data_IF_510529758138
#
_entry.id   IF_510529758138
#
_cell.length_a   1.000
_cell.length_b   1.000
_cell.length_c   1.000
_cell.angle_alpha   90.00
_cell.angle_beta   90.00
_cell.angle_gamma   90.00
#
_symmetry.space_group_name_H-M   'P 1'
#
loop_
_entity.id
_entity.type
_entity.pdbx_description
1 polymer ?
#
# COMPACT_ATOMS: atom_id res chain seq x y z
N UNK A 1 79.83 49.39 55.72
CA UNK A 1 78.70 49.76 55.07
C UNK A 1 78.90 49.89 53.90
N UNK A 2 79.72 50.24 53.23
CA UNK A 2 79.73 50.28 51.59
C UNK A 2 79.82 48.69 50.86
N UNK A 3 80.94 48.08 51.71
CA UNK A 3 80.73 46.31 50.87
C UNK A 3 79.88 45.49 50.78
N UNK A 4 78.74 46.27 52.12
CA UNK A 4 77.53 45.13 52.10
C UNK A 4 76.61 45.97 50.69
N UNK A 5 76.28 47.03 50.97
CA UNK A 5 75.87 47.50 49.56
C UNK A 5 75.74 47.42 48.36
N UNK A 6 77.08 47.09 47.90
CA UNK A 6 77.59 46.39 46.82
C UNK A 6 77.11 45.00 46.44
N UNK A 7 77.51 44.28 47.73
CA UNK A 7 77.21 42.90 47.54
C UNK A 7 75.37 42.71 47.37
N UNK A 8 74.40 43.36 47.91
CA UNK A 8 73.12 43.53 48.32
C UNK A 8 72.86 44.09 46.60
N UNK A 9 73.30 44.93 46.15
CA UNK A 9 72.61 45.35 45.12
C UNK A 9 73.24 44.46 44.07
N UNK A 10 74.55 43.89 44.00
CA UNK A 10 74.89 42.75 43.07
C UNK A 10 74.12 41.59 43.20
N UNK A 11 73.50 41.07 44.35
CA UNK A 11 72.49 39.95 44.79
C UNK A 11 71.28 39.99 43.94
N UNK A 12 70.72 41.57 44.15
CA UNK A 12 69.10 42.32 43.27
C UNK A 12 69.75 42.19 42.13
N UNK A 13 70.97 42.53 41.50
CA UNK A 13 71.04 42.56 39.97
C UNK A 13 71.34 41.23 39.40
N UNK A 14 71.47 40.45 40.24
CA UNK A 14 71.64 38.87 39.40
C UNK A 14 70.24 38.17 39.97
N UNK A 15 69.56 38.72 40.81
CA UNK A 15 68.49 38.05 40.79
C UNK A 15 67.25 38.50 39.89
N UNK A 16 67.66 39.67 39.81
CA UNK A 16 66.48 40.60 38.74
C UNK A 16 66.75 40.24 37.30
N UNK A 17 68.33 39.99 36.68
CA UNK A 17 68.30 39.54 35.74
C UNK A 17 67.69 37.95 35.62
N UNK A 18 67.82 37.24 36.72
CA UNK A 18 66.83 35.94 36.61
C UNK A 18 65.94 35.90 36.34
N UNK A 19 65.27 36.72 37.11
CA UNK A 19 63.71 37.30 37.45
C UNK A 19 63.14 37.77 35.90
N UNK A 20 63.94 38.09 34.88
CA UNK A 20 63.46 38.58 33.82
C UNK A 20 63.46 37.40 32.82
N UNK A 21 64.58 36.64 33.21
CA UNK A 21 64.90 34.86 32.35
C UNK A 21 63.62 34.23 32.04
N UNK A 22 63.10 34.05 33.80
CA UNK A 22 62.23 33.13 33.89
C UNK A 22 60.89 33.63 33.72
N UNK A 23 60.48 35.15 33.64
CA UNK A 23 58.97 35.37 33.16
C UNK A 23 59.40 35.50 31.73
N UNK A 24 60.40 36.05 30.93
CA UNK A 24 60.34 35.45 29.42
C UNK A 24 60.09 34.25 28.93
N UNK A 25 60.89 32.97 29.52
CA UNK A 25 60.71 31.55 29.79
C UNK A 25 59.13 31.60 29.98
N UNK A 26 58.52 32.13 31.02
CA UNK A 26 56.92 31.42 31.35
C UNK A 26 56.22 31.90 30.57
N UNK A 27 56.38 33.18 29.67
CA UNK A 27 55.24 34.07 28.46
C UNK A 27 55.76 33.31 27.46
N UNK A 28 56.79 32.59 27.21
CA UNK A 28 56.93 31.70 25.69
C UNK A 28 56.27 30.58 26.05
N UNK A 29 56.80 29.54 27.26
CA UNK A 29 56.20 28.41 27.49
C UNK A 29 54.44 28.64 27.52
N UNK A 30 54.34 29.54 28.53
CA UNK A 30 52.50 29.58 28.66
C UNK A 30 51.68 30.05 26.84
N UNK A 31 52.61 30.93 26.43
CA UNK A 31 52.33 31.07 24.68
C UNK A 31 52.08 29.61 23.64
N UNK A 32 53.43 29.36 24.32
CA UNK A 32 53.62 27.68 23.41
C UNK A 32 52.26 26.62 23.75
N UNK A 33 52.43 26.17 24.78
CA UNK A 33 51.42 26.09 25.69
C UNK A 33 50.02 26.62 25.31
N UNK A 34 49.15 27.67 25.10
CA UNK A 34 48.19 28.24 24.84
C UNK A 34 47.47 27.81 23.64
N UNK A 35 48.88 28.32 22.52
CA UNK A 35 48.42 27.81 21.18
C UNK A 35 48.34 26.65 20.89
N UNK A 36 48.88 25.69 20.99
CA UNK A 36 48.90 24.05 20.54
C UNK A 36 47.61 23.79 21.76
N UNK A 37 47.16 24.28 22.88
CA UNK A 37 46.10 23.76 23.87
C UNK A 37 45.46 24.28 22.83
N UNK A 38 45.01 25.19 22.33
CA UNK A 38 43.75 26.24 21.53
C UNK A 38 43.58 25.49 20.36
N UNK A 39 44.51 25.31 19.34
CA UNK A 39 44.73 24.27 18.35
C UNK A 39 44.41 23.29 18.28
N UNK A 40 44.66 22.43 19.25
CA UNK A 40 44.09 21.25 19.88
C UNK A 40 42.86 21.25 19.96
N UNK A 41 42.20 21.39 20.41
CA UNK A 41 40.88 21.94 20.98
C UNK A 41 40.11 22.35 20.17
N UNK A 42 40.70 23.71 19.03
CA UNK A 42 39.47 23.95 17.94
C UNK A 42 39.42 22.78 16.77
N UNK A 43 40.81 21.85 16.63
CA UNK A 43 40.64 20.49 15.18
C UNK A 43 40.06 19.63 16.31
N UNK A 44 40.18 19.30 17.21
CA UNK A 44 39.00 18.48 17.63
C UNK A 44 37.01 19.14 17.88
N UNK A 45 37.22 20.22 18.01
CA UNK A 45 35.47 20.75 17.93
C UNK A 45 35.44 20.97 15.87
N UNK A 46 36.60 21.46 15.19
CA UNK A 46 36.01 20.77 14.19
C UNK A 46 35.83 19.60 13.09
N UNK A 47 36.40 18.81 13.81
CA UNK A 47 36.70 17.20 13.32
C UNK A 47 35.03 16.52 14.17
N UNK A 48 34.88 17.12 15.23
CA UNK A 48 33.56 16.42 15.97
C UNK A 48 32.05 17.39 14.78
N UNK A 49 32.77 18.83 14.49
CA UNK A 49 31.66 18.82 13.61
C UNK A 49 31.65 18.19 12.78
N UNK A 50 32.56 18.01 11.48
CA UNK A 50 32.67 17.32 10.39
C UNK A 50 31.85 16.18 10.58
N UNK A 51 32.06 15.29 11.59
CA UNK A 51 31.85 13.99 11.74
C UNK A 51 30.03 14.47 11.88
N UNK A 52 29.56 14.84 12.65
CA UNK A 52 28.32 15.38 12.99
C UNK A 52 27.42 15.62 11.71
N UNK A 53 28.41 16.82 10.98
CA UNK A 53 27.58 16.70 9.29
C UNK A 53 27.38 15.65 8.59
N UNK A 54 28.71 14.91 8.33
CA UNK A 54 28.62 13.94 7.77
C UNK A 54 27.61 13.27 7.70
N UNK A 55 27.32 12.43 9.07
CA UNK A 55 26.48 11.67 9.72
C UNK A 55 25.23 12.24 9.24
N UNK A 56 24.69 13.37 9.95
CA UNK A 56 23.67 14.12 9.22
C UNK A 56 23.09 14.20 7.56
N UNK A 57 24.28 14.62 6.70
CA UNK A 57 23.93 14.14 5.30
C UNK A 57 23.80 13.22 4.77
N UNK A 58 24.03 11.72 5.53
CA UNK A 58 24.53 10.34 5.33
C UNK A 58 23.17 9.71 5.83
N UNK A 59 22.70 10.28 6.64
CA UNK A 59 21.01 10.13 7.48
C UNK A 59 20.29 10.43 6.36
N UNK A 60 20.22 11.68 5.92
CA UNK A 60 19.44 12.59 4.94
C UNK A 60 19.72 11.92 3.87
N UNK A 61 20.12 11.37 3.46
CA UNK A 61 20.35 10.67 1.79
C UNK A 61 20.25 9.04 2.21
N UNK A 62 20.25 8.55 3.51
CA UNK A 62 19.64 6.93 3.33
C UNK A 62 17.78 7.39 3.66
N UNK A 63 17.41 8.10 4.09
CA UNK A 63 16.01 8.32 4.51
C UNK A 63 15.71 8.82 3.07
N UNK A 64 15.99 9.87 2.16
CA UNK A 64 15.38 9.72 0.67
C UNK A 64 15.78 9.27 0.13
N UNK A 65 16.91 8.51 0.55
CA UNK A 65 16.89 6.85 -0.32
C UNK A 65 15.64 5.96 -0.13
N UNK A 66 15.23 5.92 1.13
CA UNK A 66 14.15 4.99 1.43
C UNK A 66 12.58 5.47 1.15
N UNK A 67 12.50 6.49 0.96
CA UNK A 67 11.42 7.39 0.31
C UNK A 67 11.27 7.08 -0.60
N UNK A 68 12.05 7.52 -1.60
CA UNK A 68 12.31 7.21 -3.34
C UNK A 68 11.57 5.05 -3.67
N UNK A 69 12.27 4.50 -2.77
CA UNK A 69 12.11 3.12 -2.86
C UNK A 69 10.81 3.17 -2.21
N UNK A 70 10.37 3.78 -1.04
CA UNK A 70 9.40 3.37 -1.17
C UNK A 70 8.02 3.90 -1.86
N UNK A 71 7.58 5.10 -2.35
CA UNK A 71 7.59 5.92 -3.01
C UNK A 71 7.39 4.89 -4.78
N UNK A 72 8.05 4.42 -5.19
CA UNK A 72 8.59 3.66 -6.45
C UNK A 72 7.73 2.43 -6.18
N UNK A 73 7.64 1.79 -5.01
CA UNK A 73 7.17 0.35 -5.04
C UNK A 73 5.68 0.71 -4.53
N UNK A 74 4.96 1.74 -4.00
CA UNK A 74 3.82 1.77 -3.86
C UNK A 74 3.15 2.79 -5.42
N UNK A 75 3.85 3.18 -5.91
CA UNK A 75 3.10 3.50 -7.38
C UNK A 75 3.09 2.43 -8.48
N UNK A 76 4.23 1.54 -8.20
CA UNK A 76 4.43 -0.17 -9.33
C UNK A 76 3.13 -0.69 -9.03
N UNK A 77 2.52 -0.46 -7.12
CA UNK A 77 1.76 -1.39 -6.47
C UNK A 77 0.32 -0.95 -7.17
N UNK A 78 0.11 0.56 -6.86
CA UNK A 78 -0.72 0.96 -7.12
C UNK A 78 -1.81 0.85 -9.03
N UNK A 79 -0.60 1.37 -9.52
CA UNK A 79 -0.57 1.08 -10.67
C UNK A 79 -1.04 -0.51 -11.00
N UNK A 80 -0.96 -1.56 -10.85
CA UNK A 80 -0.81 -3.16 -11.13
C UNK A 80 -2.40 -2.82 -10.36
N UNK A 81 -2.69 -2.51 -9.20
CA UNK A 81 -4.02 -2.83 -8.49
C UNK A 81 -5.12 -1.92 -9.30
N UNK A 82 -4.58 -0.81 -10.22
CA UNK A 82 -5.80 0.18 -11.56
C UNK A 82 -5.82 -0.68 -12.12
N UNK A 83 -4.63 -1.42 -12.73
CA UNK A 83 -5.50 -2.65 -14.00
C UNK A 83 -6.17 -3.85 -13.89
N UNK A 84 -5.77 -4.17 -12.42
CA UNK A 84 -6.22 -5.30 -11.77
C UNK A 84 -7.98 -5.20 -11.85
N UNK A 85 -8.36 -3.94 -11.12
CA UNK A 85 -9.51 -3.18 -10.86
C UNK A 85 -10.32 -3.40 -12.34
N UNK A 86 -9.66 -2.42 -13.14
CA UNK A 86 -9.96 -2.32 -14.94
C UNK A 86 -10.70 -3.25 -15.63
N UNK A 87 -9.36 -4.51 -15.33
CA UNK A 87 -10.07 -5.74 -15.87
C UNK A 87 -11.38 -7.06 -14.94
N UNK A 88 -10.93 -6.71 -14.19
CA UNK A 88 -12.19 -7.46 -13.03
C UNK A 88 -13.46 -6.73 -13.54
N UNK A 89 -13.15 -5.52 -13.29
CA UNK A 89 -14.89 -4.53 -13.96
C UNK A 89 -15.24 -4.81 -15.40
N UNK A 90 -14.64 -5.08 -16.74
CA UNK A 90 -14.79 -5.54 -17.83
C UNK A 90 -15.07 -7.06 -17.15
N UNK A 91 -14.41 -8.11 -17.29
CA UNK A 91 -15.01 -9.25 -16.90
C UNK A 91 -16.69 -9.44 -16.38
N UNK A 92 -16.58 -8.48 -14.96
CA UNK A 92 -17.80 -8.18 -14.57
C UNK A 92 -19.18 -8.06 -15.25
N UNK A 93 -18.96 -6.41 -16.23
CA UNK A 93 -19.76 -6.35 -17.12
C UNK A 93 -20.25 -7.91 -18.22
N UNK A 94 -19.13 -8.08 -18.24
CA UNK A 94 -19.74 -8.96 -19.38
C UNK A 94 -20.30 -9.95 -18.94
N UNK A 95 -20.23 -10.57 -17.85
CA UNK A 95 -21.18 -11.82 -17.06
C UNK A 95 -22.29 -11.48 -17.01
N UNK A 96 -22.48 -9.76 -16.19
CA UNK A 96 -23.45 -9.36 -16.28
C UNK A 96 -24.75 -9.19 -17.64
N UNK A 97 -23.84 -8.57 -18.55
CA UNK A 97 -24.46 -9.05 -19.84
C UNK A 97 -25.12 -10.51 -20.03
N UNK A 98 -24.30 -10.84 -20.24
CA UNK A 98 -24.66 -12.62 -20.50
C UNK A 98 -25.76 -12.84 -19.71
N UNK A 99 -26.00 -12.53 -17.90
CA UNK A 99 -27.23 -12.65 -17.10
C UNK A 99 -28.57 -11.51 -17.70
N UNK A 100 -28.36 -10.76 -18.03
CA UNK A 100 -29.11 -9.49 -18.53
C UNK A 100 -29.72 -10.47 -20.17
N UNK A 101 -29.10 -10.76 -20.92
CA UNK A 101 -29.54 -11.71 -21.98
C UNK A 101 -30.47 -13.14 -22.13
N UNK A 102 -29.57 -13.81 -20.44
CA UNK A 102 -30.88 -14.78 -20.54
C UNK A 102 -32.34 -14.12 -19.68
N UNK A 103 -31.95 -13.58 -19.14
CA UNK A 103 -33.33 -12.79 -18.73
C UNK A 103 -34.56 -12.19 -19.38
N UNK A 104 -33.86 -11.23 -20.19
CA UNK A 104 -34.84 -11.34 -21.70
C UNK A 104 -35.32 -12.47 -22.55
N UNK A 105 -34.20 -13.08 -23.07
CA UNK A 105 -34.74 -14.39 -23.37
C UNK A 105 -33.78 -15.80 -23.19
N UNK A 106 -34.85 -16.59 -22.36
CA UNK A 106 -34.63 -17.37 -21.81
C UNK A 106 -34.09 -18.56 -22.88
N UNK A 107 -33.19 -19.09 -23.66
CA UNK A 107 -32.74 -19.33 -24.89
C UNK A 107 -31.81 -20.59 -23.90
N UNK A 108 -32.08 -22.08 -23.90
CA UNK A 108 -31.63 -22.77 -22.89
C UNK A 108 -29.76 -22.82 -23.81
N UNK A 109 -29.90 -22.77 -25.35
CA UNK A 109 -28.35 -22.77 -25.70
C UNK A 109 -27.50 -21.64 -25.26
N UNK A 110 -27.60 -20.76 -24.40
CA UNK A 110 -26.92 -20.09 -23.73
C UNK A 110 -26.64 -20.05 -22.41
N UNK A 111 -27.39 -21.01 -21.45
CA UNK A 111 -27.06 -21.14 -20.52
C UNK A 111 -25.20 -21.78 -20.02
N UNK A 112 -24.93 -22.57 -20.84
CA UNK A 112 -23.66 -23.03 -20.83
C UNK A 112 -22.61 -22.14 -21.23
N UNK A 113 -22.51 -21.03 -22.18
CA UNK A 113 -21.84 -20.02 -22.21
C UNK A 113 -21.33 -19.36 -21.11
N UNK A 114 -23.09 -19.05 -20.59
CA UNK A 114 -22.85 -18.25 -19.66
C UNK A 114 -22.47 -19.39 -18.00
N UNK A 115 -22.24 -20.39 -17.85
CA UNK A 115 -22.17 -21.15 -16.55
C UNK A 115 -20.75 -20.99 -16.99
N UNK A 116 -20.06 -21.12 -18.16
CA UNK A 116 -18.61 -20.68 -18.68
C UNK A 116 -18.20 -19.67 -18.16
N UNK A 117 -18.43 -18.41 -18.35
CA UNK A 117 -18.41 -16.48 -18.13
C UNK A 117 -18.55 -17.00 -16.67
N UNK A 118 -19.17 -17.49 -15.96
CA UNK A 118 -19.41 -17.32 -14.38
C UNK A 118 -17.58 -18.28 -13.81
N UNK A 119 -17.42 -18.78 -14.57
CA UNK A 119 -16.19 -19.89 -14.12
C UNK A 119 -14.82 -19.13 -14.43
N UNK A 120 -14.71 -18.23 -15.47
CA UNK A 120 -13.46 -17.33 -16.40
C UNK A 120 -14.02 -16.20 -15.00
N UNK A 121 -15.01 -15.49 -14.96
CA UNK A 121 -15.09 -14.53 -13.76
C UNK A 121 -14.67 -15.37 -12.29
N UNK A 122 -14.95 -16.18 -12.32
CA UNK A 122 -14.32 -16.83 -10.46
C UNK A 122 -12.50 -16.76 -10.44
N UNK A 123 -12.14 -17.38 -11.64
CA UNK A 123 -10.91 -17.84 -12.18
C UNK A 123 -9.88 -16.42 -11.83
N UNK A 124 -10.46 -15.40 -12.83
CA UNK A 124 -10.29 -13.64 -12.54
C UNK A 124 -10.06 -13.31 -11.59
N UNK A 125 -10.92 -13.34 -10.43
CA UNK A 125 -10.78 -13.23 -9.29
C UNK A 125 -9.73 -13.85 -8.54
N UNK A 126 -9.93 -15.00 -8.37
CA UNK A 126 -8.86 -16.39 -7.52
C UNK A 126 -7.18 -15.75 -8.02
N UNK A 127 -7.12 -15.66 -9.27
CA UNK A 127 -5.92 -15.59 -10.09
C UNK A 127 -4.79 -13.87 -9.54
N UNK A 128 -6.08 -13.69 -9.02
CA UNK A 128 -5.62 -12.03 -8.76
C UNK A 128 -5.57 -11.61 -7.22
N UNK A 129 -6.03 -12.49 -6.27
CA UNK A 129 -6.55 -12.16 -4.88
C UNK A 129 -5.26 -11.73 -4.08
N UNK A 130 -3.65 -11.83 -4.18
CA UNK A 130 -2.73 -11.15 -3.70
C UNK A 130 -3.32 -9.54 -3.63
N UNK A 131 -3.48 -9.12 -5.12
CA UNK A 131 -4.48 -7.54 -5.36
C UNK A 131 -5.24 -7.17 -4.62
N UNK A 132 -6.64 -7.93 -4.45
CA UNK A 132 -7.48 -7.50 -4.20
C UNK A 132 -7.76 -7.08 -2.65
N UNK A 133 -8.62 -6.37 -2.13
CA UNK A 133 -9.24 -5.79 -0.86
C UNK A 133 -10.14 -7.11 -0.73
N UNK A 134 -9.70 -7.17 0.92
CA UNK A 134 -10.87 -8.91 1.20
C UNK A 134 -12.05 -8.11 1.71
N UNK A 135 -12.20 -7.12 1.70
CA UNK A 135 -13.75 -6.16 1.38
C UNK A 135 -14.01 -6.78 0.12
N UNK A 136 -13.50 -6.81 -0.89
CA UNK A 136 -14.10 -6.71 -2.51
C UNK A 136 -13.72 -7.92 -3.06
N UNK A 137 -12.94 -8.68 -2.17
CA UNK A 137 -13.00 -10.05 -2.79
C UNK A 137 -14.15 -10.73 -2.04
N UNK A 138 -14.76 -10.46 -0.75
CA UNK A 138 -15.85 -11.30 0.12
C UNK A 138 -17.29 -10.38 -1.29
N UNK A 139 -17.18 -9.23 -1.45
CA UNK A 139 -18.31 -8.90 -2.40
C UNK A 139 -18.50 -9.60 -3.78
N UNK A 140 -17.49 -9.99 -4.03
CA UNK A 140 -17.24 -10.47 -5.58
C UNK A 140 -17.49 -12.10 -5.58
N UNK A 141 -17.53 -12.62 -4.61
CA UNK A 141 -17.54 -14.16 -4.54
C UNK A 141 -18.86 -13.79 -4.24
N UNK A 142 -19.66 -13.58 -3.01
CA UNK A 142 -21.10 -12.94 -3.20
C UNK A 142 -21.92 -12.96 -4.37
N UNK A 143 -21.45 -12.17 -5.31
CA UNK A 143 -21.81 -11.59 -6.76
C UNK A 143 -22.13 -13.15 -7.71
N UNK A 144 -20.54 -13.56 -7.65
CA UNK A 144 -20.92 -14.95 -8.45
C UNK A 144 -21.67 -15.91 -8.20
N UNK A 145 -22.31 -15.82 -6.39
CA UNK A 145 -23.02 -17.10 -6.11
C UNK A 145 -24.64 -16.44 -6.51
N UNK A 146 -24.63 -15.18 -6.71
CA UNK A 146 -25.39 -14.84 -7.22
C UNK A 146 -26.49 -15.20 -8.43
N UNK A 147 -25.06 -14.98 -9.40
CA UNK A 147 -24.85 -15.27 -10.54
C UNK A 147 -25.19 -16.95 -10.96
N UNK A 148 -24.79 -17.62 -10.16
CA UNK A 148 -24.67 -18.93 -10.11
C UNK A 148 -26.11 -19.56 -9.65
N UNK A 149 -26.97 -18.77 -8.32
CA UNK A 149 -27.74 -18.99 -8.03
C UNK A 149 -29.19 -18.59 -9.10
N UNK A 150 -28.91 -17.56 -9.90
CA UNK A 150 -29.55 -17.11 -11.51
C UNK A 150 -29.96 -18.00 -12.22
N UNK A 151 -28.42 -18.54 -12.54
CA UNK A 151 -28.21 -19.96 -13.80
C UNK A 151 -28.99 -21.11 -13.10
N UNK A 152 -29.27 -21.43 -12.05
CA UNK A 152 -29.75 -22.62 -11.06
C UNK A 152 -31.48 -22.63 -11.99
N UNK A 153 -31.93 -21.30 -11.23
CA UNK A 153 -33.62 -20.68 -11.49
C UNK A 153 -33.61 -21.02 -12.87
N UNK A 154 -32.73 -20.31 -14.09
CA UNK A 154 -32.74 -20.51 -15.21
C UNK A 154 -33.01 -22.04 -16.01
N UNK A 155 -32.15 -23.06 -15.11
CA UNK A 155 -32.27 -24.18 -15.40
C UNK A 155 -33.75 -24.77 -15.27
N UNK A 156 -34.16 -24.48 -14.17
CA UNK A 156 -35.06 -24.98 -13.62
C UNK A 156 -36.28 -24.36 -14.33
N UNK A 157 -36.76 -23.49 -14.45
CA UNK A 157 -37.53 -22.90 -15.48
C UNK A 157 -37.85 -23.62 -16.77
N UNK A 158 -36.86 -23.80 -17.31
CA UNK A 158 -37.19 -24.92 -18.64
C UNK A 158 -37.42 -26.12 -18.57
N UNK A 159 -36.81 -26.52 -17.69
CA UNK A 159 -36.97 -27.83 -16.76
C UNK A 159 -38.68 -28.36 -16.68
N UNK A 160 -39.48 -27.03 -15.89
CA UNK A 160 -40.37 -27.20 -15.63
C UNK A 160 -41.88 -26.92 -17.19
N UNK A 161 -40.79 -25.82 -18.09
CA UNK A 161 -41.25 -26.02 -19.06
C UNK A 161 -41.73 -27.40 -19.98
N UNK A 162 -40.65 -28.00 -19.95
CA UNK A 162 -40.60 -29.19 -20.87
C UNK A 162 -41.45 -30.33 -19.88
N UNK A 163 -41.95 -30.40 -18.61
CA UNK A 163 -42.70 -30.73 -17.91
C UNK A 163 -44.19 -30.55 -18.33
N UNK A 164 -44.34 -29.11 -18.06
CA UNK A 164 -45.73 -28.53 -18.81
C UNK A 164 -46.23 -28.98 -20.00
N UNK A 165 -45.10 -29.17 -21.09
CA UNK A 165 -45.56 -29.66 -22.90
C UNK A 165 -45.87 -31.22 -22.78
N UNK A 166 -45.23 -31.94 -21.53
CA UNK A 166 -45.48 -33.31 -21.89
C UNK A 166 -46.49 -33.87 -20.75
N UNK A 167 -47.57 -33.75 -20.07
CA UNK A 167 -47.65 -33.82 -18.80
C UNK A 167 -49.04 -33.80 -18.74
N UNK A 168 -50.13 -34.56 -18.10
CA UNK A 168 -51.54 -34.80 -17.71
C UNK A 168 -51.70 -33.29 -17.13
N UNK A 169 -53.08 -32.76 -16.77
CA UNK A 169 -53.87 -31.89 -16.14
C UNK A 169 -53.44 -31.42 -14.84
N UNK A 170 -53.46 -32.72 -14.03
CA UNK A 170 -52.71 -32.69 -12.86
C UNK A 170 -51.46 -31.63 -12.61
N UNK A 171 -50.54 -32.36 -13.23
CA UNK A 171 -49.26 -32.27 -13.33
C UNK A 171 -49.20 -30.51 -13.54
N UNK A 172 -49.89 -29.87 -14.77
CA UNK A 172 -49.59 -28.94 -15.44
C UNK A 172 -50.05 -27.70 -14.17
N UNK A 173 -50.56 -28.15 -12.99
CA UNK A 173 -51.52 -27.24 -12.22
C UNK A 173 -50.07 -27.24 -11.48
N UNK A 174 -49.50 -28.09 -10.87
CA UNK A 174 -48.43 -28.01 -9.43
C UNK A 174 -47.50 -27.14 -10.11
N UNK A 175 -46.74 -27.68 -11.92
CA UNK A 175 -45.88 -27.21 -12.91
C UNK A 175 -45.75 -25.88 -12.73
N UNK A 176 -47.25 -25.09 -12.42
CA UNK A 176 -47.51 -23.71 -12.71
C UNK A 176 -47.53 -23.17 -11.72
N UNK A 177 -47.58 -23.68 -10.33
CA UNK A 177 -47.39 -22.71 -9.14
C UNK A 177 -45.71 -23.26 -8.74
N UNK A 178 -45.01 -24.06 -9.54
CA UNK A 178 -43.44 -24.18 -8.93
C UNK A 178 -42.53 -23.44 -9.71
N UNK A 179 -43.55 -22.61 -11.66
CA UNK A 179 -43.17 -22.02 -11.92
C UNK A 179 -42.69 -20.60 -11.58
N UNK A 180 -44.26 -19.96 -11.28
CA UNK A 180 -44.09 -19.12 -10.83
C UNK A 180 -43.44 -18.61 -9.86
N UNK A 181 -43.19 -19.74 -8.44
CA UNK A 181 -42.24 -19.54 -7.15
C UNK A 181 -41.26 -19.50 -7.87
N UNK A 182 -40.54 -19.85 -9.01
CA UNK A 182 -39.08 -19.88 -9.36
C UNK A 182 -38.98 -18.62 -10.28
N UNK A 183 -39.90 -18.07 -10.85
CA UNK A 183 -39.55 -16.99 -11.48
C UNK A 183 -39.56 -15.55 -10.44
N UNK A 184 -40.19 -15.70 -9.44
CA UNK A 184 -40.32 -14.73 -8.36
C UNK A 184 -38.87 -14.98 -7.66
N UNK A 185 -38.34 -15.84 -7.02
CA UNK A 185 -37.02 -16.01 -6.84
C UNK A 185 -35.93 -15.92 -7.69
N UNK A 186 -35.94 -15.97 -8.57
CA UNK A 186 -34.95 -15.80 -10.14
C UNK A 186 -34.91 -14.04 -10.23
N UNK A 187 -36.17 -13.39 -10.08
CA UNK A 187 -36.16 -11.73 -10.33
C UNK A 187 -35.69 -11.57 -8.88
N UNK A 188 -35.86 -11.86 -7.68
CA UNK A 188 -35.28 -11.33 -6.44
C UNK A 188 -33.99 -11.32 -6.76
N UNK A 189 -33.45 -12.66 -7.33
CA UNK A 189 -31.61 -12.97 -7.43
C UNK A 189 -31.15 -11.88 -8.42
N UNK A 190 -31.80 -11.51 -9.57
CA UNK A 190 -31.70 -10.93 -10.63
C UNK A 190 -31.25 -8.78 -10.01
N UNK A 191 -32.75 -8.73 -9.15
CA UNK A 191 -32.30 -7.49 -8.13
C UNK A 191 -30.96 -7.37 -7.49
N UNK A 192 -31.28 -9.04 -6.55
CA UNK A 192 -29.86 -9.26 -5.70
C UNK A 192 -28.39 -8.66 -6.45
N UNK A 193 -28.29 -9.36 -7.53
CA UNK A 193 -26.78 -9.17 -8.38
C UNK A 193 -26.79 -7.86 -9.25
N UNK A 194 -27.70 -7.03 -9.56
CA UNK A 194 -27.64 -5.97 -10.03
C UNK A 194 -27.15 -4.67 -8.74
N UNK A 195 -27.55 -4.99 -7.64
CA UNK A 195 -27.42 -3.74 -6.72
C UNK A 195 -25.78 -4.45 -6.59
N UNK A 196 -25.74 -5.22 -6.07
CA UNK A 196 -24.15 -5.67 -5.89
C UNK A 196 -23.26 -5.38 -6.76
N UNK A 197 -23.19 -5.25 -8.05
CA UNK A 197 -22.19 -5.12 -9.34
C UNK A 197 -22.29 -3.02 -9.26
N UNK A 198 -23.56 -2.93 -8.91
CA UNK A 198 -23.07 -1.68 -8.51
C UNK A 198 -22.26 -0.59 -7.44
N UNK A 199 -22.86 -1.70 -6.26
CA UNK A 199 -21.91 -1.44 -4.90
C UNK A 199 -20.32 -1.78 -5.10
N UNK A 200 -20.25 -3.16 -5.68
CA UNK A 200 -18.69 -3.06 -6.35
C UNK A 200 -18.22 -1.98 -7.10
N UNK A 201 -18.53 -1.56 -8.30
CA UNK A 201 -17.87 -0.22 -9.24
C UNK A 201 -18.09 0.76 -8.40
N UNK A 202 -18.82 1.22 -7.50
CA UNK A 202 -18.54 2.33 -6.54
C UNK A 202 -17.56 1.57 -5.49
N UNK A 203 -17.20 0.83 -5.01
CA UNK A 203 -16.32 0.55 -4.22
C UNK A 203 -14.46 0.72 -5.14
N UNK A 204 -14.33 0.07 -6.11
CA UNK A 204 -13.82 0.16 -7.08
C UNK A 204 -13.30 1.58 -7.29
N UNK A 205 -14.15 2.50 -7.62
CA UNK A 205 -13.59 3.53 -8.16
C UNK A 205 -12.99 4.86 -6.75
N UNK A 206 -13.54 4.12 -5.57
CA UNK A 206 -13.14 4.80 -4.06
C UNK A 206 -11.40 4.18 -4.48
N UNK A 207 -11.57 2.99 -4.46
CA UNK A 207 -9.98 2.48 -4.42
C UNK A 207 -9.07 3.03 -5.41
N UNK A 208 -9.57 3.40 -6.81
CA UNK A 208 -9.11 3.82 -7.55
C UNK A 208 -8.43 5.12 -7.61
N UNK A 209 -9.45 6.16 -7.03
CA UNK A 209 -9.18 8.02 -6.68
C UNK A 209 -7.38 8.01 -5.67
N UNK A 210 -7.69 6.50 -4.59
CA UNK A 210 -6.72 7.08 -3.70
C UNK A 210 -7.64 7.68 -2.34
#
# INVERSE_FOLDING_TARGET
MIEYVKLVTAFIVSIGGSSVVIFALSKWFGNFLSTRLLDSYNNKHEKELEVIKTKYASELENTKNELEKAKSMFLRYSEKQFELYNDLWKVLLYTKRQADLLWQKADPNQIPSFSEQIRLTRNAISDNLLLIEEEHYEKLIQLIEQFEQFQFGKLKLIDIRIQIEGGEQVQQIISKADAQNTINKNRRTKEKYDKLIMDIGKSFREQIKG
#
